data_IF_436185125559
#
_entry.id   IF_436185125559
#
_cell.length_a   1.000
_cell.length_b   1.000
_cell.length_c   1.000
_cell.angle_alpha   90.00
_cell.angle_beta   90.00
_cell.angle_gamma   90.00
#
_symmetry.space_group_name_H-M   'P 1'
#
loop_
_entity.id
_entity.type
_entity.pdbx_description
1 polymer ?
#
# COMPACT_ATOMS: atom_id res chain seq x y z
N UNK A 1 1.72 -9.32 -18.57
CA UNK A 1 3.52 -9.48 -18.28
C UNK A 1 3.94 -8.99 -17.27
N UNK A 2 3.52 -7.72 -16.36
CA UNK A 2 4.14 -7.90 -14.92
C UNK A 2 3.74 -8.82 -14.55
N UNK A 3 2.40 -9.40 -14.37
CA UNK A 3 2.29 -10.32 -13.44
C UNK A 3 2.98 -11.16 -12.70
N UNK A 4 3.56 -11.96 -13.76
CA UNK A 4 4.63 -13.01 -13.57
C UNK A 4 5.71 -12.42 -12.78
N UNK A 5 6.34 -10.99 -12.77
CA UNK A 5 7.22 -10.58 -11.98
C UNK A 5 7.21 -10.44 -10.67
N UNK A 6 5.91 -9.71 -9.80
CA UNK A 6 5.76 -10.08 -8.76
C UNK A 6 5.42 -11.18 -7.87
N UNK A 7 5.17 -11.99 -8.93
CA UNK A 7 4.88 -13.32 -8.60
C UNK A 7 5.84 -13.94 -7.87
N UNK A 8 7.06 -13.97 -9.11
CA UNK A 8 8.37 -15.20 -9.17
C UNK A 8 9.35 -14.48 -7.65
N UNK A 9 8.73 -12.52 -7.66
CA UNK A 9 9.77 -12.19 -6.67
C UNK A 9 8.91 -12.39 -4.90
N UNK A 10 7.75 -12.49 -5.25
CA UNK A 10 7.15 -12.91 -3.85
C UNK A 10 7.95 -14.70 -3.41
N UNK A 11 7.46 -15.29 -4.45
CA UNK A 11 8.17 -16.69 -4.24
C UNK A 11 10.01 -17.10 -3.94
N UNK A 12 10.51 -16.17 -4.17
CA UNK A 12 12.07 -16.29 -3.84
C UNK A 12 11.76 -15.25 -2.76
N UNK A 13 11.35 -14.11 -2.16
CA UNK A 13 11.06 -13.80 -1.21
C UNK A 13 11.35 -14.78 0.14
N UNK A 14 10.08 -15.81 0.04
CA UNK A 14 9.51 -16.70 0.52
C UNK A 14 10.33 -18.00 0.88
N UNK A 15 10.91 -18.59 -0.42
CA UNK A 15 11.71 -19.28 -0.49
C UNK A 15 12.93 -18.62 0.69
N UNK A 16 13.21 -17.59 0.47
CA UNK A 16 14.61 -17.27 0.81
C UNK A 16 14.50 -17.50 3.03
N UNK A 17 13.23 -16.81 3.28
CA UNK A 17 12.33 -16.67 4.13
C UNK A 17 12.18 -18.36 4.96
N UNK A 18 12.60 -19.50 4.01
CA UNK A 18 11.84 -21.09 4.33
C UNK A 18 10.27 -20.93 4.87
N UNK A 19 9.41 -19.82 4.38
CA UNK A 19 8.13 -19.88 4.55
C UNK A 19 7.57 -20.74 3.24
N UNK A 20 6.39 -21.03 4.08
CA UNK A 20 5.08 -21.92 3.04
C UNK A 20 4.79 -20.54 1.77
N UNK A 21 4.09 -21.08 0.79
CA UNK A 21 3.84 -19.77 -0.27
C UNK A 21 2.69 -19.22 0.46
N UNK A 22 2.39 -18.35 0.56
CA UNK A 22 0.95 -16.76 0.82
C UNK A 22 0.09 -16.77 0.14
N UNK A 23 -0.72 -16.62 0.52
CA UNK A 23 -1.96 -15.89 0.40
C UNK A 23 -2.32 -14.60 -0.23
N UNK A 24 -1.42 -13.90 0.67
CA UNK A 24 -1.36 -12.46 0.75
C UNK A 24 0.18 -12.23 0.93
N UNK A 25 0.43 -10.63 0.69
CA UNK A 25 1.48 -10.21 0.52
C UNK A 25 1.57 -9.30 1.12
N UNK A 26 2.59 -8.33 1.73
CA UNK A 26 2.32 -6.65 2.35
C UNK A 26 3.59 -6.40 2.43
N UNK A 27 4.07 -5.11 1.33
CA UNK A 27 5.14 -4.52 1.50
C UNK A 27 4.79 -3.09 2.51
N UNK A 28 5.31 -3.03 3.48
CA UNK A 28 5.42 -1.71 4.21
C UNK A 28 6.66 -1.03 4.05
N UNK A 29 6.88 0.07 3.59
CA UNK A 29 7.70 1.42 3.89
C UNK A 29 7.50 2.16 4.53
N UNK A 30 8.58 2.05 5.34
CA UNK A 30 8.94 3.37 6.37
C UNK A 30 9.51 5.12 6.25
N UNK A 31 8.32 5.45 6.21
CA UNK A 31 9.40 7.20 5.89
C UNK A 31 8.87 8.11 7.06
N UNK A 32 9.30 7.82 8.34
CA UNK A 32 9.20 8.16 9.51
C UNK A 32 8.03 8.76 10.26
N UNK A 33 6.78 10.04 9.34
CA UNK A 33 5.83 9.72 10.16
C UNK A 33 4.71 9.19 8.49
N UNK A 34 5.18 8.56 7.79
CA UNK A 34 4.25 8.07 6.71
C UNK A 34 4.51 7.00 6.60
N UNK A 35 4.03 5.99 6.64
CA UNK A 35 4.21 4.63 5.77
C UNK A 35 3.39 4.07 4.91
N UNK A 36 3.45 3.52 3.92
CA UNK A 36 3.04 3.29 2.60
C UNK A 36 3.19 1.67 2.88
N UNK A 37 1.86 1.25 2.94
CA UNK A 37 1.37 -0.39 2.97
C UNK A 37 0.80 -0.83 1.72
N UNK A 38 1.82 -1.51 0.43
CA UNK A 38 1.10 -2.22 -0.39
C UNK A 38 0.51 -3.39 -0.04
N UNK A 39 -0.55 -3.88 -0.11
CA UNK A 39 -1.01 -5.45 0.03
C UNK A 39 -1.62 -6.08 -1.09
N UNK A 40 -1.05 -7.04 -1.32
CA UNK A 40 -1.57 -7.70 -2.53
C UNK A 40 -2.08 -8.95 -2.34
N UNK A 41 -3.13 -9.35 -2.68
CA UNK A 41 -3.54 -10.93 -2.08
C UNK A 41 -4.19 -11.84 -3.78
N UNK A 42 -3.85 -12.89 -3.32
CA UNK A 42 -4.30 -14.05 -4.82
C UNK A 42 -5.76 -13.94 -4.67
N UNK A 43 -6.34 -13.98 -5.89
CA UNK A 43 -8.14 -14.25 -5.84
C UNK A 43 -7.83 -15.60 -5.70
N UNK A 44 -9.58 -16.37 -6.11
CA UNK A 44 -9.48 -17.47 -6.15
C UNK A 44 -9.37 -18.45 -7.12
N UNK A 45 -8.62 -18.00 -8.04
CA UNK A 45 -7.69 -18.61 -8.96
C UNK A 45 -6.32 -18.92 -8.39
N UNK A 46 -6.29 -18.22 -7.73
CA UNK A 46 -4.53 -18.23 -7.23
C UNK A 46 -3.77 -17.10 -7.77
N UNK A 47 -4.39 -16.29 -8.31
CA UNK A 47 -3.58 -15.45 -9.31
C UNK A 47 -3.66 -13.86 -8.17
N UNK A 48 -2.42 -13.35 -8.15
CA UNK A 48 -2.02 -11.63 -7.69
C UNK A 48 -2.83 -10.56 -8.85
N UNK A 49 -3.96 -10.55 -8.15
CA UNK A 49 -4.87 -9.47 -8.51
C UNK A 49 -5.07 -8.35 -8.13
N UNK A 50 -5.20 -8.67 -6.56
CA UNK A 50 -6.06 -7.36 -5.29
C UNK A 50 -5.23 -6.51 -5.04
N UNK A 51 -4.52 -5.56 -5.32
CA UNK A 51 -3.91 -4.56 -4.55
C UNK A 51 -4.27 -3.23 -4.04
N UNK A 52 -4.50 -3.66 -3.18
CA UNK A 52 -4.66 -2.10 -1.97
C UNK A 52 -3.25 -1.54 -1.12
N UNK A 53 -3.56 -0.29 -1.76
CA UNK A 53 -2.48 0.91 -1.16
C UNK A 53 -2.93 1.52 -0.12
N UNK A 54 -2.51 1.58 1.67
CA UNK A 54 -2.35 2.39 2.77
C UNK A 54 -1.45 3.27 2.82
N UNK A 55 -1.77 4.62 3.17
CA UNK A 55 -0.80 5.20 3.43
C UNK A 55 -1.18 5.76 4.47
N UNK A 56 -0.59 5.49 5.71
CA UNK A 56 -1.22 5.97 6.93
C UNK A 56 -0.11 7.18 7.48
N UNK A 57 -0.28 8.57 7.94
CA UNK A 57 0.31 9.65 8.32
C UNK A 57 -0.25 9.94 9.96
N UNK A 58 0.80 10.39 10.61
CA UNK A 58 0.09 10.56 11.86
C UNK A 58 -0.52 11.90 11.74
N UNK A 59 -1.35 12.05 13.05
CA UNK A 59 -2.43 12.59 13.29
C UNK A 59 -1.89 14.35 13.20
N UNK A 60 -0.76 14.39 13.61
CA UNK A 60 0.19 16.16 13.21
C UNK A 60 0.03 16.70 11.73
N UNK A 61 0.47 15.85 10.91
CA UNK A 61 0.35 15.95 9.73
C UNK A 61 -0.41 15.43 8.11
N UNK A 62 -2.01 14.38 9.05
CA UNK A 62 -2.67 13.85 8.20
C UNK A 62 -3.65 14.92 7.63
N UNK A 63 -3.97 16.14 8.98
CA UNK A 63 -5.05 17.07 7.95
C UNK A 63 -4.09 17.60 6.80
N UNK A 64 -3.32 18.07 6.71
CA UNK A 64 -2.55 19.16 5.49
C UNK A 64 -2.62 17.70 4.07
N UNK A 65 -2.48 16.66 4.65
CA UNK A 65 -2.22 15.29 3.57
C UNK A 65 -3.98 14.87 3.07
N UNK A 66 -5.24 14.57 3.91
CA UNK A 66 -6.78 14.76 3.18
C UNK A 66 -6.46 15.93 2.75
N UNK A 67 -6.37 17.17 2.89
CA UNK A 67 -6.32 18.49 2.58
C UNK A 67 -6.17 18.12 0.88
N UNK A 68 -4.86 17.68 0.46
CA UNK A 68 -4.16 18.15 -0.49
C UNK A 68 -5.10 16.83 -1.74
N UNK A 69 -5.33 15.32 -0.79
CA UNK A 69 -6.36 14.53 -1.61
C UNK A 69 -7.75 14.56 -1.64
N UNK A 70 -8.03 15.46 -1.64
CA UNK A 70 -9.61 16.23 -1.51
C UNK A 70 -10.24 16.13 -2.48
N UNK A 71 -9.33 16.02 -3.64
CA UNK A 71 -10.30 15.56 -5.12
C UNK A 71 -10.38 14.23 -5.18
N UNK A 72 -9.94 13.58 -4.82
CA UNK A 72 -10.15 11.66 -4.28
C UNK A 72 -11.39 11.79 -3.44
N UNK A 73 -11.88 9.84 -3.92
CA UNK A 73 -12.86 9.25 -2.32
C UNK A 73 -11.73 7.76 -2.29
N UNK A 74 -11.28 8.27 -1.28
CA UNK A 74 -10.66 7.37 -0.46
C UNK A 74 -11.42 7.09 0.29
N UNK A 75 -10.90 5.75 1.24
CA UNK A 75 -11.50 5.04 2.17
C UNK A 75 -10.61 5.42 3.51
N UNK A 76 -11.29 6.40 4.52
CA UNK A 76 -10.20 6.63 5.73
C UNK A 76 -10.64 6.20 6.93
N UNK A 77 -9.47 5.96 7.87
CA UNK A 77 -9.68 5.06 9.13
C UNK A 77 -9.14 6.28 9.52
N UNK A 78 -8.82 5.93 11.26
CA UNK A 78 -7.58 6.94 11.91
C UNK A 78 -8.20 5.81 13.41
N UNK A 79 -6.75 5.79 14.06
CA UNK A 79 -7.08 5.06 15.63
C UNK A 79 -6.40 6.55 16.15
N UNK A 80 -5.68 6.09 17.78
CA UNK A 80 -5.33 7.07 18.28
C UNK A 80 -4.25 8.57 17.97
N UNK A 81 -3.47 7.66 17.00
CA UNK A 81 -2.23 8.53 16.84
C UNK A 81 -1.93 8.43 15.16
N UNK A 82 -2.73 8.04 14.60
CA UNK A 82 -2.65 8.08 13.26
C UNK A 82 -3.97 7.63 12.39
N UNK A 83 -3.61 8.12 10.96
CA UNK A 83 -4.96 8.58 9.85
C UNK A 83 -3.95 7.62 8.91
N UNK A 84 -5.19 6.70 8.19
CA UNK A 84 -5.05 5.77 6.89
C UNK A 84 -5.81 6.05 6.42
N UNK A 85 -5.35 6.30 5.03
CA UNK A 85 -6.16 6.50 4.14
C UNK A 85 -5.79 4.71 2.95
N UNK A 86 -6.70 4.54 2.29
CA UNK A 86 -6.70 3.30 1.89
C UNK A 86 -7.11 3.80 0.11
N UNK A 87 -6.30 3.64 -0.81
CA UNK A 87 -6.72 3.61 -2.10
C UNK A 87 -6.57 2.92 -3.31
N UNK A 88 -7.66 3.06 -4.07
CA UNK A 88 -7.53 2.15 -5.39
C UNK A 88 -6.20 1.85 -6.12
N UNK A 89 -5.55 1.64 -6.80
CA UNK A 89 -4.62 1.37 -7.83
C UNK A 89 -4.87 2.73 -8.77
N UNK A 90 -6.03 2.81 -8.97
CA UNK A 90 -5.76 4.28 -9.96
C UNK A 90 -5.87 5.47 -8.78
N UNK A 91 -6.30 5.50 -7.76
CA UNK A 91 -5.67 6.42 -7.27
C UNK A 91 -4.36 6.67 -6.55
N UNK A 92 -4.13 5.64 -6.06
CA UNK A 92 -2.58 5.44 -6.05
C UNK A 92 -1.87 6.11 -7.10
N UNK A 93 -1.80 5.88 -8.62
CA UNK A 93 -1.13 6.26 -9.24
C UNK A 93 -1.53 8.25 -10.05
N UNK A 94 -3.03 8.19 -9.27
CA UNK A 94 -2.94 10.11 -9.24
C UNK A 94 -1.78 10.88 -8.73
N UNK A 95 -1.51 10.23 -7.66
CA UNK A 95 -0.43 11.28 -6.24
C UNK A 95 0.62 10.49 -5.98
N UNK A 96 0.94 9.48 -6.97
CA UNK A 96 2.21 8.39 -6.17
C UNK A 96 3.64 9.89 -7.08
N UNK A 97 3.81 10.60 -6.82
CA UNK A 97 4.67 11.53 -7.67
C UNK A 97 4.54 12.13 -6.89
N UNK A 98 3.91 12.88 -5.76
CA UNK A 98 3.50 13.99 -4.71
C UNK A 98 3.78 13.33 -3.72
N UNK A 99 3.69 11.48 -3.38
CA UNK A 99 3.93 10.97 -2.46
C UNK A 99 5.19 10.90 -2.03
N UNK A 100 6.58 10.73 -2.86
CA UNK A 100 7.57 11.09 -3.55
C UNK A 100 8.17 12.24 -2.73
N UNK A 101 7.45 13.57 -3.25
CA UNK A 101 8.01 14.31 -2.91
C UNK A 101 7.79 15.30 -1.10
N UNK A 102 6.63 14.57 -0.91
CA UNK A 102 6.61 14.58 0.93
C UNK A 102 7.56 13.55 1.66
N UNK A 103 8.14 12.77 0.87
CA UNK A 103 9.16 11.60 2.09
C UNK A 103 10.38 12.35 1.63
#
# INVERSE_FOLDING_TARGET
MNKDIIAKAIKEITKELELSEPSGFMLSYDFNDIWIDISLEKNENGEWDNKIYTISVGKQKAKNFIDYISELTPEIYEDNDRVYVQLTEEEWHSIQDFILDII
#
